data_IF_475636557243
#
_entry.id   IF_475636557243
#
_cell.length_a   1.000
_cell.length_b   1.000
_cell.length_c   1.000
_cell.angle_alpha   90.00
_cell.angle_beta   90.00
_cell.angle_gamma   90.00
#
_symmetry.space_group_name_H-M   'P 1'
#
loop_
_entity.id
_entity.type
_entity.pdbx_description
1 polymer ?
#
# COMPACT_ATOMS: atom_id res chain seq x y z
N UNK A 1 -19.09 -5.98 -18.48
CA UNK A 1 -18.51 -4.67 -17.89
C UNK A 1 -16.56 -4.83 -18.80
N UNK A 2 -17.09 -3.95 -19.27
CA UNK A 2 -15.08 -4.17 -20.52
C UNK A 2 -14.11 -3.99 -19.09
N UNK A 3 -13.75 -5.36 -19.84
CA UNK A 3 -12.19 -5.02 -19.27
C UNK A 3 -11.09 -4.53 -20.12
N UNK A 4 -11.30 -2.98 -19.87
CA UNK A 4 -9.80 -2.38 -20.20
C UNK A 4 -8.78 -2.97 -20.12
N UNK A 5 -7.74 -3.65 -20.82
CA UNK A 5 -6.54 -4.16 -20.79
C UNK A 5 -5.95 -2.99 -22.11
N UNK A 6 -5.54 -2.71 -21.33
CA UNK A 6 -4.16 -1.50 -21.95
C UNK A 6 -3.32 -2.26 -22.71
N UNK A 7 -3.15 -2.34 -24.18
CA UNK A 7 -2.03 -3.36 -24.30
C UNK A 7 -0.59 -3.07 -24.06
N UNK A 8 -0.06 -2.30 -23.45
CA UNK A 8 1.01 -1.26 -23.54
C UNK A 8 1.79 -1.28 -22.30
N UNK A 9 1.57 -2.25 -20.83
CA UNK A 9 1.51 -2.46 -19.67
C UNK A 9 1.75 -4.22 -19.31
N UNK A 10 3.03 -4.48 -18.84
CA UNK A 10 3.26 -5.66 -18.26
C UNK A 10 2.65 -6.23 -17.52
N UNK A 11 2.28 -5.52 -16.57
CA UNK A 11 1.19 -6.03 -15.47
C UNK A 11 -0.27 -5.72 -15.78
N UNK A 12 -1.16 -6.77 -15.81
CA UNK A 12 -2.68 -6.46 -16.01
C UNK A 12 -3.13 -5.98 -14.27
N UNK A 13 -2.73 -4.72 -13.75
CA UNK A 13 -3.57 -4.15 -12.40
C UNK A 13 -4.45 -3.04 -13.09
N UNK A 14 -5.88 -3.52 -12.86
CA UNK A 14 -6.78 -2.43 -12.91
C UNK A 14 -6.64 -1.19 -12.11
N UNK A 15 -7.06 -0.21 -12.81
CA UNK A 15 -7.51 1.19 -11.93
C UNK A 15 -8.10 0.92 -10.59
N UNK A 16 -9.04 -0.03 -10.36
CA UNK A 16 -10.53 -0.29 -9.26
C UNK A 16 -9.34 -1.11 -8.37
N UNK A 17 -8.67 -1.41 -8.66
CA UNK A 17 -7.79 -2.13 -7.00
C UNK A 17 -7.16 -1.56 -6.38
N UNK A 18 -6.34 -0.64 -7.05
CA UNK A 18 -5.82 0.91 -6.79
C UNK A 18 -6.63 1.54 -5.90
N UNK A 19 -8.12 1.67 -6.10
CA UNK A 19 -8.98 2.38 -5.29
C UNK A 19 -9.23 1.77 -4.31
N UNK A 20 -9.94 0.48 -4.20
CA UNK A 20 -10.12 -0.75 -3.39
C UNK A 20 -8.50 -0.44 -2.26
N UNK A 21 -7.56 -0.71 -2.53
CA UNK A 21 -6.73 -0.29 -2.05
C UNK A 21 -6.32 0.28 -1.12
N UNK A 22 -6.76 2.16 -1.54
CA UNK A 22 -6.98 2.78 -1.00
C UNK A 22 -8.00 3.06 -0.13
N UNK A 23 -9.08 2.54 -0.28
CA UNK A 23 -9.92 2.73 0.77
C UNK A 23 -9.80 1.81 2.32
N UNK A 24 -8.75 0.39 1.83
CA UNK A 24 -8.37 0.08 3.08
C UNK A 24 -7.42 0.61 3.80
N UNK A 25 -6.44 1.86 3.27
CA UNK A 25 -5.32 2.15 3.80
C UNK A 25 -5.99 3.70 4.77
N UNK A 26 -7.11 3.76 3.74
CA UNK A 26 -7.42 5.45 4.89
C UNK A 26 -8.37 4.51 5.74
N UNK A 27 -9.18 3.56 5.94
CA UNK A 27 -9.52 3.21 7.13
C UNK A 27 -8.49 3.11 8.27
N UNK A 28 -7.41 2.43 8.00
CA UNK A 28 -6.26 2.19 9.14
C UNK A 28 -5.81 3.79 9.81
N UNK A 29 -5.48 4.72 9.23
CA UNK A 29 -5.51 6.37 9.71
C UNK A 29 -3.51 5.95 9.88
N UNK A 30 -3.18 5.44 9.41
CA UNK A 30 -1.49 5.08 9.62
C UNK A 30 -1.27 6.59 9.30
N UNK A 31 -0.08 6.81 10.58
CA UNK A 31 1.20 7.81 10.58
C UNK A 31 2.01 8.03 8.81
N UNK A 32 2.03 9.25 8.84
CA UNK A 32 2.94 9.70 7.74
C UNK A 32 4.34 9.01 7.58
N UNK A 33 4.46 8.49 5.96
CA UNK A 33 5.76 7.75 6.36
C UNK A 33 7.24 8.83 5.82
N UNK A 34 8.03 8.45 5.56
CA UNK A 34 9.54 9.52 5.12
C UNK A 34 9.01 10.82 4.57
N UNK A 35 8.22 10.64 3.52
CA UNK A 35 7.66 12.15 2.86
C UNK A 35 6.75 13.03 4.04
N UNK A 36 6.20 12.52 5.07
CA UNK A 36 5.41 13.85 5.80
C UNK A 36 4.65 13.52 5.51
N UNK A 37 3.77 12.93 4.43
CA UNK A 37 2.39 13.32 3.85
C UNK A 37 1.37 12.21 4.83
N UNK A 38 0.19 13.00 4.87
CA UNK A 38 -0.72 12.50 6.08
C UNK A 38 -1.73 11.62 4.43
N UNK A 39 -2.62 11.17 5.49
CA UNK A 39 -3.76 10.53 4.71
C UNK A 39 -4.63 11.69 3.83
N UNK A 40 -4.88 13.01 4.89
CA UNK A 40 -5.47 13.97 4.53
C UNK A 40 -5.34 14.62 3.31
N UNK A 41 -3.63 14.71 3.40
CA UNK A 41 -3.06 15.84 2.47
C UNK A 41 -2.71 14.79 1.13
N UNK A 42 -2.85 13.59 1.01
CA UNK A 42 -3.02 12.29 0.21
C UNK A 42 -4.64 12.44 -0.64
N UNK A 43 -5.42 12.81 0.35
CA UNK A 43 -6.41 12.97 -0.70
C UNK A 43 -6.94 14.24 -1.29
N UNK A 44 -6.16 15.42 -0.76
CA UNK A 44 -6.26 16.67 -1.88
C UNK A 44 -6.59 16.66 -3.18
N UNK A 45 -4.93 15.36 -3.63
CA UNK A 45 -4.81 15.20 -4.75
C UNK A 45 -5.32 13.81 -5.24
N UNK A 46 -6.27 13.35 -5.24
CA UNK A 46 -6.33 11.79 -4.80
C UNK A 46 -6.38 11.11 -5.95
N UNK A 47 -7.16 11.65 -7.00
CA UNK A 47 -6.91 11.15 -8.45
C UNK A 47 -5.68 11.17 -9.14
N UNK A 48 -4.94 12.37 -8.55
CA UNK A 48 -3.76 12.42 -9.86
C UNK A 48 -2.84 11.33 -9.16
N UNK A 49 -2.99 11.72 -7.69
CA UNK A 49 -1.82 10.15 -6.28
C UNK A 49 -2.27 8.89 -6.87
N UNK A 50 -3.79 8.20 -7.20
CA UNK A 50 -3.68 6.94 -7.43
C UNK A 50 -3.44 6.78 -9.20
N UNK A 51 -3.41 7.49 -10.13
CA UNK A 51 -3.14 7.22 -11.51
C UNK A 51 -1.31 7.58 -11.43
N UNK A 52 -0.69 8.03 -10.77
CA UNK A 52 0.54 7.89 -10.67
C UNK A 52 1.10 6.38 -10.34
N UNK A 53 0.20 6.27 -9.01
CA UNK A 53 0.69 4.44 -8.46
C UNK A 53 -0.02 3.41 -9.38
N UNK A 54 -1.40 4.00 -9.92
CA UNK A 54 -1.73 3.16 -10.59
C UNK A 54 -0.59 2.93 -11.83
N UNK A 55 0.13 3.73 -12.17
CA UNK A 55 0.80 3.73 -13.61
C UNK A 55 1.80 3.14 -13.48
N UNK A 56 2.67 3.52 -12.53
CA UNK A 56 4.05 3.26 -12.32
C UNK A 56 3.81 0.99 -11.67
N UNK A 57 2.91 0.45 -10.95
CA UNK A 57 2.71 -0.47 -10.83
C UNK A 57 2.17 -1.34 -12.29
N UNK A 58 1.71 -1.00 -12.79
CA UNK A 58 1.07 -1.29 -14.03
C UNK A 58 2.19 -1.43 -15.36
N UNK A 59 3.28 -0.85 -15.09
CA UNK A 59 4.25 -0.21 -15.90
C UNK A 59 5.43 -1.39 -15.37
N UNK A 60 5.46 -2.10 -14.11
CA UNK A 60 6.81 -2.10 -13.14
C UNK A 60 7.72 -0.95 -12.86
N UNK A 61 7.34 0.26 -12.80
CA UNK A 61 8.87 1.12 -12.56
C UNK A 61 8.22 1.12 -11.53
N UNK A 62 7.49 0.37 -10.38
CA UNK A 62 7.49 1.28 -8.92
C UNK A 62 8.37 1.10 -8.41
N UNK A 63 8.90 2.01 -7.32
CA UNK A 63 10.18 1.95 -6.53
C UNK A 63 9.66 2.44 -5.13
N UNK A 64 9.94 1.59 -4.42
CA UNK A 64 9.00 2.42 -2.54
C UNK A 64 10.24 3.22 -2.32
N UNK A 65 9.83 4.28 -1.92
CA UNK A 65 10.50 5.33 -1.09
C UNK A 65 11.09 4.51 0.40
N UNK A 66 12.35 4.85 1.06
CA UNK A 66 12.91 4.51 2.55
C UNK A 66 11.54 4.40 3.14
N UNK A 67 11.41 3.31 4.13
CA UNK A 67 10.31 3.54 5.44
C UNK A 67 10.63 4.77 7.02
N UNK A 68 10.02 5.34 7.08
CA UNK A 68 10.18 6.03 8.02
C UNK A 68 10.33 4.87 9.37
N UNK A 69 11.54 4.92 10.12
CA UNK A 69 12.07 4.32 11.33
C UNK A 69 11.42 5.55 12.66
N UNK A 70 10.82 4.59 13.17
CA UNK A 70 9.86 5.21 14.71
C UNK A 70 10.27 3.91 15.88
N UNK A 71 10.19 4.72 16.27
CA UNK A 71 10.71 3.88 18.45
C UNK A 71 9.73 4.07 18.78
N UNK A 72 9.58 2.46 19.27
CA UNK A 72 8.13 2.43 20.15
C UNK A 72 8.44 1.68 21.61
N UNK A 73 9.16 2.12 22.69
CA UNK A 73 8.75 1.57 23.81
C UNK A 73 8.17 0.26 24.09
N UNK A 74 8.75 -1.06 24.36
CA UNK A 74 7.99 -1.92 24.92
C UNK A 74 7.57 -1.76 26.13
N UNK A 75 6.86 -2.13 26.26
CA UNK A 75 5.36 -2.82 27.59
C UNK A 75 6.07 -2.69 28.81
N UNK A 76 7.14 -3.78 28.87
CA UNK A 76 7.53 -3.76 29.95
C UNK A 76 9.55 -3.69 30.68
N UNK A 77 9.73 -2.27 30.03
CA UNK A 77 10.61 -1.24 29.94
C UNK A 77 11.94 -2.19 29.43
N UNK A 78 12.21 -3.52 28.45
CA UNK A 78 13.50 -4.23 27.92
C UNK A 78 13.82 -3.67 26.95
N UNK A 79 13.82 -2.47 26.73
CA UNK A 79 14.12 -1.65 25.12
C UNK A 79 12.90 -1.10 24.55
N UNK A 80 13.65 -0.85 23.14
CA UNK A 80 12.67 -0.24 21.89
C UNK A 80 12.88 -1.24 20.93
N UNK A 81 11.49 -0.93 20.01
CA UNK A 81 11.09 -1.87 19.27
C UNK A 81 11.11 -0.73 18.31
N UNK A 82 12.03 -0.80 17.02
CA UNK A 82 11.79 0.07 15.27
C UNK A 82 10.72 -0.43 14.56
N UNK A 83 9.32 0.13 14.42
CA UNK A 83 8.52 0.14 13.31
C UNK A 83 8.95 0.70 11.92
N UNK A 84 9.01 0.44 11.23
CA UNK A 84 8.58 0.82 9.72
C UNK A 84 7.42 1.38 9.41
N UNK A 85 7.53 2.72 9.07
CA UNK A 85 6.11 3.47 8.44
C UNK A 85 6.79 3.61 6.66
N UNK A 86 5.90 3.10 6.28
CA UNK A 86 5.79 3.20 4.97
C UNK A 86 4.74 4.49 4.66
N UNK A 87 5.58 5.22 3.70
CA UNK A 87 4.83 6.02 2.94
C UNK A 87 2.89 5.43 2.72
N UNK A 88 2.35 6.74 2.57
CA UNK A 88 0.45 6.49 2.01
C UNK A 88 0.37 5.67 0.45
N UNK A 89 1.56 6.01 -0.43
CA UNK A 89 1.51 5.16 -1.78
C UNK A 89 2.37 3.96 -1.70
N UNK A 90 2.94 3.84 -0.46
CA UNK A 90 3.85 2.52 -0.63
C UNK A 90 2.66 1.35 -0.30
N UNK A 91 2.03 2.03 0.94
CA UNK A 91 0.64 1.14 1.40
C UNK A 91 -0.20 1.13 0.74
N UNK A 92 -0.39 1.61 -0.22
CA UNK A 92 -1.73 0.93 -1.13
C UNK A 92 -1.16 0.23 -2.58
N UNK A 93 0.60 0.24 -2.79
CA UNK A 93 1.10 -0.58 -3.44
C UNK A 93 1.00 -1.76 -2.91
N UNK A 94 1.51 -1.83 -1.58
CA UNK A 94 1.57 -3.27 -0.73
C UNK A 94 0.22 -4.02 -0.83
N UNK A 95 -0.67 -3.19 -0.64
CA UNK A 95 -2.18 -3.80 -0.79
C UNK A 95 -2.76 -4.09 -1.67
N UNK A 96 -2.20 -3.51 -2.80
CA UNK A 96 -2.52 -4.47 -3.53
C UNK A 96 -1.97 -5.55 -4.29
N UNK A 97 -0.54 -5.90 -3.75
CA UNK A 97 -0.16 -7.30 -3.96
C UNK A 97 -0.42 -7.89 -3.10
N UNK A 98 -0.94 -7.54 -1.70
CA UNK A 98 -1.32 -8.45 -0.58
C UNK A 98 -2.80 -9.16 -1.08
N UNK A 99 -3.73 -8.24 -1.45
CA UNK A 99 -5.06 -8.61 -1.91
C UNK A 99 -4.86 -9.66 -3.23
N UNK A 100 -4.03 -9.65 -4.17
CA UNK A 100 -3.53 -10.52 -5.57
C UNK A 100 -3.17 -11.53 -4.33
N UNK A 101 -2.02 -11.32 -3.61
CA UNK A 101 -1.52 -12.72 -3.03
C UNK A 101 -2.28 -13.50 -2.13
N UNK A 102 -3.07 -13.06 -1.44
CA UNK A 102 -4.24 -13.55 -0.64
C UNK A 102 -5.10 -14.45 -1.13
N UNK A 103 -5.54 -13.98 -2.63
CA UNK A 103 -6.48 -14.77 -3.61
C UNK A 103 -5.70 -16.19 -4.22
N UNK A 104 -4.40 -16.10 -4.02
CA UNK A 104 -3.69 -17.49 -4.48
C UNK A 104 -3.01 -18.12 -3.51
N UNK A 105 -3.14 -17.77 -2.00
CA UNK A 105 -2.80 -18.72 -0.93
C UNK A 105 -4.01 -19.29 -0.08
N UNK A 106 -3.91 -20.52 0.15
CA UNK A 106 -5.00 -21.44 0.64
C UNK A 106 -5.63 -20.76 1.98
N UNK A 107 -6.59 -21.11 2.08
CA UNK A 107 -7.52 -20.39 3.08
C UNK A 107 -6.68 -20.89 4.43
N UNK A 108 -6.11 -21.73 4.44
CA UNK A 108 -5.99 -22.67 6.00
C UNK A 108 -4.20 -22.01 6.32
N UNK A 109 -3.57 -21.38 5.50
CA UNK A 109 -2.48 -20.64 5.77
C UNK A 109 -2.64 -19.14 6.31
N UNK A 110 -4.13 -18.77 5.95
CA UNK A 110 -4.31 -17.21 6.76
C UNK A 110 -4.28 -17.22 8.70
N UNK A 111 -5.08 -18.41 8.75
CA UNK A 111 -5.22 -18.84 10.65
C UNK A 111 -4.67 -18.85 11.36
N UNK A 112 -3.12 -19.31 10.12
CA UNK A 112 -1.83 -19.76 11.37
C UNK A 112 -0.73 -18.45 11.33
N UNK A 113 -0.82 -17.38 11.16
CA UNK A 113 -0.01 -16.23 11.23
C UNK A 113 -0.85 -14.79 12.00
N UNK A 114 -1.85 -14.65 12.94
CA UNK A 114 -2.50 -14.32 13.30
C UNK A 114 -2.48 -14.20 14.90
#
# INVERSE_FOLDING_TARGET
MDELKSPEKPFDISKWEVWEAWEKVRANKGAPGVDGCSIEDFEKDLQRNLYKIWSRMSSGSYFPPPVRAVEIPKAHGGGVRILGVPTVADRIAQTVVAVRLESRVPVLWIFTIQ
#
